data_IF_134151208507
#
_entry.id   IF_134151208507
#
_cell.length_a   1.000
_cell.length_b   1.000
_cell.length_c   1.000
_cell.angle_alpha   90.00
_cell.angle_beta   90.00
_cell.angle_gamma   90.00
#
_symmetry.space_group_name_H-M   'P 1'
#
loop_
_entity.id
_entity.type
_entity.pdbx_description
1 polymer ?
#
# COMPACT_ATOMS: atom_id res chain seq x y z
N UNK A 1 -20.17 1.70 12.71
CA UNK A 1 -19.28 3.81 12.01
C UNK A 1 -20.25 4.36 11.76
N UNK A 2 -20.15 5.60 12.28
CA UNK A 2 -21.07 6.72 11.41
C UNK A 2 -19.94 7.43 10.63
N UNK A 3 -19.72 8.46 9.75
CA UNK A 3 -19.50 9.55 8.95
C UNK A 3 -20.40 10.41 8.62
N UNK A 4 -19.97 11.55 8.60
CA UNK A 4 -20.36 12.70 8.53
C UNK A 4 -19.70 13.82 7.30
N UNK A 5 -20.39 13.90 6.73
CA UNK A 5 -19.82 14.97 5.62
C UNK A 5 -19.97 16.29 5.67
N UNK A 6 -18.97 17.20 5.15
CA UNK A 6 -19.37 18.69 4.98
C UNK A 6 -18.17 18.76 3.93
N UNK A 7 -19.40 20.24 3.36
CA UNK A 7 -18.97 20.56 1.70
C UNK A 7 -18.56 22.16 2.15
N UNK A 8 -18.24 22.76 3.49
CA UNK A 8 -17.91 23.85 3.54
C UNK A 8 -16.73 24.90 2.96
N UNK A 9 -16.59 24.64 2.31
CA UNK A 9 -15.60 25.77 1.78
C UNK A 9 -14.73 25.58 0.81
N UNK A 10 -15.11 24.06 1.02
CA UNK A 10 -14.23 22.82 0.47
C UNK A 10 -14.85 21.75 -0.58
N UNK A 11 -14.42 21.85 -2.04
CA UNK A 11 -15.62 20.92 -2.66
C UNK A 11 -15.85 19.39 -2.14
N UNK A 12 -16.59 18.92 -1.70
CA UNK A 12 -16.63 17.65 -1.03
C UNK A 12 -16.86 17.13 -2.42
N UNK A 13 -16.21 15.64 -2.78
CA UNK A 13 -16.42 14.69 -3.83
C UNK A 13 -17.56 14.23 -4.03
N UNK A 14 -18.76 14.10 -3.44
CA UNK A 14 -19.97 13.78 -3.53
C UNK A 14 -21.19 14.42 -3.98
N UNK A 15 -21.03 15.68 -4.24
CA UNK A 15 -22.26 16.47 -5.37
C UNK A 15 -23.35 16.54 -4.24
N UNK A 16 -22.85 16.44 -2.87
CA UNK A 16 -24.10 17.15 -1.51
C UNK A 16 -23.09 17.64 -0.54
N UNK A 17 -23.19 18.56 0.06
CA UNK A 17 -22.73 19.70 0.72
C UNK A 17 -22.75 18.85 2.21
N UNK A 18 -23.95 18.42 2.37
CA UNK A 18 -23.66 17.24 3.76
C UNK A 18 -24.48 15.69 3.92
N UNK A 19 -24.09 15.12 4.93
CA UNK A 19 -24.33 13.64 4.86
C UNK A 19 -24.15 13.21 5.87
N UNK A 20 -24.76 11.99 6.53
CA UNK A 20 -24.16 11.23 7.53
C UNK A 20 -24.98 9.99 7.25
N UNK A 21 -23.62 8.96 7.11
CA UNK A 21 -23.83 7.59 7.08
C UNK A 21 -23.58 6.51 7.88
N UNK A 22 -24.00 5.65 7.97
CA UNK A 22 -23.57 4.71 8.76
C UNK A 22 -22.49 3.48 7.60
N UNK A 23 -21.86 3.29 8.43
CA UNK A 23 -20.74 2.04 8.03
C UNK A 23 -20.92 1.00 9.01
N UNK A 24 -21.69 -0.68 8.63
CA UNK A 24 -21.68 -1.50 9.53
C UNK A 24 -21.11 -2.32 7.94
N UNK A 25 -20.75 -3.35 9.95
CA UNK A 25 -19.99 -4.52 9.27
C UNK A 25 -20.38 -6.15 9.39
N UNK A 26 -20.91 -6.72 8.64
CA UNK A 26 -21.14 -8.02 9.08
C UNK A 26 -20.75 -8.70 10.29
N UNK A 27 -19.77 -8.41 10.90
CA UNK A 27 -18.29 -9.67 11.76
C UNK A 27 -18.22 -10.87 10.99
N UNK A 28 -18.46 -10.89 10.02
CA UNK A 28 -17.83 -12.48 9.02
C UNK A 28 -17.17 -11.79 7.98
N UNK A 29 -17.37 -11.09 7.06
CA UNK A 29 -16.68 -11.12 5.68
C UNK A 29 -15.34 -10.09 5.80
N UNK A 30 -14.35 -11.16 5.37
CA UNK A 30 -12.91 -10.31 5.59
C UNK A 30 -12.42 -10.01 4.53
N UNK A 31 -12.86 -8.68 3.88
CA UNK A 31 -11.74 -8.13 2.55
C UNK A 31 -10.19 -8.27 2.97
N UNK A 32 -9.95 -9.06 1.33
CA UNK A 32 -8.48 -9.06 0.98
C UNK A 32 -7.88 -8.53 1.07
N UNK A 33 -6.86 -7.96 1.99
CA UNK A 33 -6.10 -6.19 2.00
C UNK A 33 -5.27 -6.34 2.27
N UNK A 34 -4.31 -5.53 2.02
CA UNK A 34 -2.79 -4.77 3.07
C UNK A 34 -3.17 -4.64 4.14
N UNK A 35 -3.06 -5.56 5.11
CA UNK A 35 -2.97 -4.64 6.80
C UNK A 35 -1.79 -4.30 6.99
N UNK A 36 -0.71 -4.63 6.83
CA UNK A 36 0.17 -3.72 7.45
C UNK A 36 1.64 -4.20 6.35
N UNK A 37 2.29 -2.66 6.56
CA UNK A 37 3.66 -2.72 5.75
C UNK A 37 4.52 -2.18 6.60
N UNK A 38 5.68 -2.83 6.73
CA UNK A 38 6.70 -2.63 7.82
C UNK A 38 8.20 -2.53 6.98
N UNK A 39 8.58 -1.70 7.08
CA UNK A 39 10.36 -1.58 7.17
C UNK A 39 11.00 -2.88 7.76
N UNK A 40 12.25 -3.65 6.97
CA UNK A 40 12.90 -4.62 7.19
C UNK A 40 14.55 -4.42 6.73
N UNK A 41 15.30 -5.41 7.15
CA UNK A 41 16.40 -4.86 6.95
C UNK A 41 16.98 -4.70 5.56
N UNK A 42 16.45 -5.16 4.97
CA UNK A 42 16.75 -5.74 3.31
C UNK A 42 15.88 -5.34 2.57
N UNK A 43 14.40 -4.60 2.48
CA UNK A 43 13.02 -4.06 2.06
C UNK A 43 12.21 -3.81 2.66
N UNK A 44 11.06 -4.74 1.97
CA UNK A 44 9.32 -4.38 2.83
C UNK A 44 9.20 -5.78 3.51
N UNK A 45 8.30 -5.64 4.76
CA UNK A 45 7.00 -6.75 5.07
C UNK A 45 5.81 -6.20 4.72
N UNK A 46 5.18 -6.93 3.87
CA UNK A 46 3.51 -6.60 4.01
C UNK A 46 2.65 -8.02 4.58
N UNK A 47 2.03 -7.62 5.59
CA UNK A 47 1.05 -8.39 6.26
C UNK A 47 -0.43 -8.40 5.19
N UNK A 48 -1.00 -9.37 5.43
CA UNK A 48 -2.25 -9.55 4.32
C UNK A 48 -3.27 -9.90 5.34
N UNK A 49 -4.81 -9.27 5.06
CA UNK A 49 -5.85 -10.05 5.90
C UNK A 49 -6.40 -11.72 5.45
N UNK A 50 -5.91 -11.95 4.11
CA UNK A 50 -5.92 -13.44 3.89
C UNK A 50 -4.73 -13.69 3.70
N UNK A 51 -4.60 -15.30 3.70
CA UNK A 51 -3.46 -15.93 2.61
C UNK A 51 -3.54 -15.34 0.92
N UNK A 52 -2.55 -15.49 0.92
CA UNK A 52 -2.00 -14.78 -0.47
C UNK A 52 -2.02 -16.22 -1.43
N UNK A 53 -2.20 -16.18 -2.75
CA UNK A 53 -1.84 -17.26 -3.93
C UNK A 53 -0.24 -17.09 -3.79
N UNK A 54 0.02 -18.34 -3.65
CA UNK A 54 1.94 -18.40 -3.57
C UNK A 54 2.40 -18.01 -5.24
N UNK A 55 1.88 -18.61 -5.40
CA UNK A 55 2.28 -18.60 -6.87
C UNK A 55 2.66 -17.49 -7.29
N UNK A 56 1.78 -16.15 -7.53
CA UNK A 56 1.29 -15.30 -7.95
C UNK A 56 2.05 -14.06 -6.56
N UNK A 57 2.41 -14.41 -5.86
CA UNK A 57 3.15 -13.72 -4.78
C UNK A 57 4.77 -13.66 -4.82
N UNK A 58 4.87 -14.86 -5.00
CA UNK A 58 6.13 -15.21 -5.51
C UNK A 58 7.00 -14.77 -7.14
N UNK A 59 5.83 -14.42 -8.03
CA UNK A 59 6.57 -13.62 -9.21
C UNK A 59 6.83 -12.13 -8.88
N UNK A 60 8.02 -12.08 -8.86
CA UNK A 60 8.84 -10.74 -9.22
C UNK A 60 8.05 -9.50 -9.92
N UNK A 61 7.57 -10.19 -11.07
CA UNK A 61 7.14 -9.34 -12.58
C UNK A 61 5.80 -8.87 -11.70
N UNK A 62 5.08 -9.51 -10.65
CA UNK A 62 3.79 -8.84 -9.98
C UNK A 62 3.76 -7.70 -9.20
N UNK A 63 5.16 -7.27 -9.41
CA UNK A 63 5.45 -5.90 -8.22
C UNK A 63 5.77 -5.06 -9.00
N UNK A 64 4.65 -3.92 -8.96
CA UNK A 64 5.07 -2.39 -9.27
C UNK A 64 5.24 -1.71 -7.92
N UNK A 65 6.68 -1.44 -8.41
CA UNK A 65 7.15 -0.49 -7.46
C UNK A 65 8.08 0.44 -7.59
N UNK A 66 8.08 2.22 -6.82
CA UNK A 66 8.36 3.29 -7.35
C UNK A 66 8.69 3.56 -6.33
N UNK A 67 10.05 4.37 -6.33
CA UNK A 67 10.67 5.45 -5.44
C UNK A 67 10.52 7.18 -6.08
N UNK A 68 10.92 7.78 -5.29
CA UNK A 68 10.74 9.10 -5.78
C UNK A 68 11.23 9.69 -4.32
N UNK A 69 11.69 11.07 -4.34
CA UNK A 69 11.96 12.05 -3.49
C UNK A 69 10.94 13.20 -3.75
N UNK A 70 11.49 14.51 -2.65
CA UNK A 70 10.78 15.85 -2.70
C UNK A 70 11.59 16.70 -2.53
N UNK A 71 11.47 18.03 -3.07
CA UNK A 71 12.67 19.34 -2.79
C UNK A 71 11.44 19.87 -1.60
N UNK A 72 12.08 20.13 -0.44
CA UNK A 72 11.56 20.77 0.72
C UNK A 72 12.32 22.37 0.12
N UNK A 73 10.88 23.18 -0.05
CA UNK A 73 10.70 24.70 -0.34
C UNK A 73 9.89 25.22 0.35
N UNK A 74 9.45 26.47 0.18
CA UNK A 74 8.81 27.51 0.49
C UNK A 74 7.16 27.12 0.10
N UNK A 75 7.02 27.25 -1.31
CA UNK A 75 6.10 26.79 -2.02
C UNK A 75 4.92 25.31 -1.78
N UNK A 76 3.82 25.82 -2.08
CA UNK A 76 2.80 24.36 -1.49
C UNK A 76 3.02 23.89 -2.44
N UNK A 77 2.88 22.42 -2.13
CA UNK A 77 3.36 21.21 -2.97
C UNK A 77 4.83 21.05 -3.39
N UNK A 78 5.23 19.93 -3.75
CA UNK A 78 6.74 19.22 -4.59
C UNK A 78 6.42 18.69 -5.72
N UNK A 79 6.49 18.62 -6.68
CA UNK A 79 6.79 17.34 -7.83
C UNK A 79 7.80 16.46 -7.15
N UNK A 80 7.37 14.83 -7.68
CA UNK A 80 8.10 13.96 -7.21
C UNK A 80 9.42 14.39 -8.21
N UNK A 81 10.56 13.98 -7.82
CA UNK A 81 11.65 14.03 -7.62
C UNK A 81 12.58 12.65 -7.71
N UNK A 82 13.43 12.61 -9.00
CA UNK A 82 14.11 11.32 -8.72
C UNK A 82 12.98 10.08 -9.08
N UNK A 83 12.03 10.03 -9.74
CA UNK A 83 10.98 8.83 -10.15
C UNK A 83 12.18 8.21 -10.19
N UNK A 84 11.71 6.62 -9.63
CA UNK A 84 12.43 5.58 -10.36
C UNK A 84 11.19 4.19 -10.27
N UNK A 85 11.52 3.41 -11.08
CA UNK A 85 10.82 2.31 -11.28
C UNK A 85 11.69 1.56 -10.45
N UNK A 86 11.35 0.35 -9.34
CA UNK A 86 12.20 -0.47 -8.82
C UNK A 86 11.58 -1.63 -9.02
N UNK A 87 12.48 -3.16 -8.90
CA UNK A 87 12.08 -4.55 -9.16
C UNK A 87 12.71 -4.86 -7.92
N UNK A 88 11.59 -5.67 -7.52
CA UNK A 88 11.92 -6.37 -6.19
C UNK A 88 13.58 -7.36 -6.55
N UNK A 89 14.17 -8.04 -5.70
CA UNK A 89 15.50 -8.76 -5.97
C UNK A 89 15.36 -10.47 -5.32
N UNK A 90 14.31 -10.36 -4.60
CA UNK A 90 13.93 -11.65 -4.22
C UNK A 90 12.43 -11.45 -3.25
N UNK A 91 11.37 -12.28 -3.32
CA UNK A 91 10.00 -12.09 -2.87
C UNK A 91 10.43 -13.46 -2.27
N UNK A 92 9.59 -13.80 -0.80
CA UNK A 92 9.08 -14.57 0.05
C UNK A 92 7.75 -14.77 0.91
N UNK A 93 7.18 -15.57 0.68
CA UNK A 93 5.91 -15.83 1.12
C UNK A 93 5.82 -16.67 2.49
N UNK A 94 5.19 -16.39 3.57
CA UNK A 94 5.76 -17.18 4.66
C UNK A 94 4.46 -18.29 4.53
N UNK A 95 4.62 -19.78 5.57
CA UNK A 95 4.13 -20.88 5.82
C UNK A 95 2.76 -20.56 5.68
N UNK A 96 2.19 -19.63 6.07
CA UNK A 96 0.78 -19.56 6.37
C UNK A 96 -0.03 -18.61 4.91
N UNK A 97 0.94 -18.00 4.23
CA UNK A 97 0.57 -17.02 3.25
C UNK A 97 0.45 -15.95 3.78
N UNK A 98 -0.01 -15.11 4.82
CA UNK A 98 -0.06 -14.25 5.37
C UNK A 98 0.49 -12.99 5.39
N UNK A 99 2.37 -13.51 5.17
CA UNK A 99 3.14 -12.44 5.01
C UNK A 99 3.90 -12.52 3.48
N UNK A 100 4.73 -11.43 3.30
CA UNK A 100 5.25 -11.21 2.38
C UNK A 100 6.32 -10.40 2.65
N UNK A 101 7.57 -11.24 2.41
CA UNK A 101 8.68 -10.43 2.41
C UNK A 101 9.44 -9.75 1.15
N UNK A 102 9.68 -8.28 1.09
CA UNK A 102 10.26 -8.20 -0.67
C UNK A 102 11.38 -7.36 -0.15
N UNK A 103 12.40 -8.00 -0.79
CA UNK A 103 13.63 -7.61 -0.99
C UNK A 103 14.07 -6.90 -2.29
N UNK A 104 14.33 -5.37 -1.84
CA UNK A 104 14.44 -4.23 -2.84
C UNK A 104 15.67 -3.20 -2.81
N UNK A 105 16.36 -2.44 -3.44
CA UNK A 105 17.12 -1.06 -2.98
C UNK A 105 16.13 -0.52 -1.97
N UNK A 106 17.03 -0.37 -1.30
CA UNK A 106 16.85 0.95 0.17
C UNK A 106 17.43 2.37 -0.02
N UNK A 107 17.19 3.75 -0.24
CA UNK A 107 17.28 4.63 0.08
C UNK A 107 16.46 5.64 0.57
N UNK A 108 17.15 6.31 1.70
CA UNK A 108 16.54 6.91 2.59
C UNK A 108 16.29 8.58 1.98
N UNK A 109 15.24 9.19 2.76
CA UNK A 109 14.31 10.58 2.18
C UNK A 109 13.82 10.27 0.81
N UNK A 110 13.02 8.83 0.57
CA UNK A 110 12.34 8.54 -0.33
C UNK A 110 11.06 7.96 0.13
N UNK A 111 9.84 8.48 -0.82
CA UNK A 111 8.72 7.79 -0.56
C UNK A 111 8.77 6.26 -2.04
N UNK A 112 8.12 5.55 -0.78
CA UNK A 112 8.10 3.87 -1.92
C UNK A 112 6.75 3.62 -2.23
N UNK A 113 6.08 3.69 -3.47
CA UNK A 113 5.01 3.37 -3.98
C UNK A 113 4.87 1.71 -3.96
N UNK A 114 4.10 1.12 -3.69
CA UNK A 114 3.47 -0.38 -3.97
C UNK A 114 2.28 -0.53 -4.74
N UNK A 115 2.08 -1.00 -6.17
CA UNK A 115 1.02 -1.48 -6.45
C UNK A 115 1.08 -2.94 -6.91
N UNK A 116 0.07 -3.70 -6.17
CA UNK A 116 0.18 -5.00 -5.97
C UNK A 116 -1.03 -5.39 -7.00
N UNK A 117 -1.91 -4.93 -8.10
CA UNK A 117 -2.53 -5.63 -8.98
C UNK A 117 -2.76 -6.81 -9.55
N UNK A 118 -1.65 -7.14 -8.97
CA UNK A 118 -1.40 -9.13 -9.72
C UNK A 118 -1.53 -9.69 -8.18
N UNK A 119 -1.79 -9.43 -7.11
CA UNK A 119 -1.66 -10.53 -5.95
C UNK A 119 -3.05 -10.54 -5.68
N UNK A 120 -3.72 -11.88 -5.48
CA UNK A 120 -4.88 -12.16 -5.19
C UNK A 120 -4.95 -12.97 -3.64
N UNK A 121 -5.34 -13.56 -3.38
CA UNK A 121 -5.94 -14.48 -2.41
C UNK A 121 -6.16 -15.17 -2.93
N UNK A 122 -5.37 -16.49 -2.01
CA UNK A 122 -6.19 -17.94 -2.45
C UNK A 122 -6.97 -18.27 -2.10
N UNK A 123 -7.86 -17.79 -2.02
CA UNK A 123 -9.25 -17.84 -2.53
C UNK A 123 -9.86 -17.08 -3.47
N UNK A 124 -8.94 -16.89 -4.61
CA UNK A 124 -9.07 -15.79 -5.68
C UNK A 124 -9.87 -14.62 -5.49
N UNK A 125 -10.30 -14.04 -4.62
CA UNK A 125 -10.45 -12.79 -3.98
C UNK A 125 -9.90 -11.52 -4.41
N UNK A 126 -10.06 -10.29 -5.17
CA UNK A 126 -9.17 -9.31 -5.16
C UNK A 126 -8.61 -8.58 -4.11
N UNK A 127 -8.01 -7.37 -4.31
CA UNK A 127 -8.09 -6.47 -3.46
C UNK A 127 -8.88 -5.34 -3.52
N UNK A 128 -9.64 -4.48 -2.88
CA UNK A 128 -10.10 -3.34 -3.21
C UNK A 128 -9.19 -2.16 -3.63
N UNK A 129 -8.23 -1.95 -2.63
CA UNK A 129 -6.95 -0.92 -2.79
C UNK A 129 -5.76 -2.27 -2.75
N UNK A 130 -5.13 -1.58 -3.76
CA UNK A 130 -3.92 -2.87 -4.31
C UNK A 130 -2.59 -1.62 -4.22
N UNK A 131 -2.91 -0.79 -3.64
CA UNK A 131 -1.62 0.68 -3.49
C UNK A 131 -1.66 1.39 -1.42
N UNK A 132 -0.23 1.20 -1.53
CA UNK A 132 0.45 1.46 -0.39
C UNK A 132 1.38 2.02 -0.41
N UNK A 133 2.21 2.76 0.11
CA UNK A 133 3.09 3.57 0.41
C UNK A 133 3.81 4.14 1.79
N UNK A 134 5.17 4.11 1.50
CA UNK A 134 6.06 3.81 3.11
C UNK A 134 6.53 4.67 2.71
N UNK A 135 7.01 6.08 3.69
CA UNK A 135 8.28 7.30 3.61
C UNK A 135 9.14 6.48 4.26
N UNK A 136 10.70 6.22 3.78
CA UNK A 136 11.86 5.65 4.01
C UNK A 136 12.32 6.70 4.96
N UNK A 137 12.91 7.20 6.15
CA UNK A 137 13.38 8.49 6.57
C UNK A 137 14.56 7.66 6.96
N UNK A 138 15.06 6.48 7.59
CA UNK A 138 16.17 5.91 8.18
C UNK A 138 15.95 4.38 7.89
N UNK A 139 16.85 3.58 7.52
CA UNK A 139 17.11 2.07 7.72
C UNK A 139 17.16 1.69 9.24
N UNK A 140 16.38 0.45 8.69
CA UNK A 140 16.39 -0.55 10.37
C UNK A 140 18.18 -0.46 10.04
N UNK A 141 18.29 -0.84 11.46
CA UNK A 141 19.81 -1.42 11.84
C UNK A 141 18.94 -2.66 12.54
#
# INVERSE_FOLDING_TARGET
MWVGQTGRGWGSAGGKEFGLQQISWDGKTIPFSMFDLKLTAKGFQITFTKPVDRKLAEDLNNYNLERWGYHYHPKYGSPKTDLKKEKPTKVKVSKNGLIVNIETTLEINRVYRFNLEAIFAKDGSKMSNTRAWYTLNRLKG
#
